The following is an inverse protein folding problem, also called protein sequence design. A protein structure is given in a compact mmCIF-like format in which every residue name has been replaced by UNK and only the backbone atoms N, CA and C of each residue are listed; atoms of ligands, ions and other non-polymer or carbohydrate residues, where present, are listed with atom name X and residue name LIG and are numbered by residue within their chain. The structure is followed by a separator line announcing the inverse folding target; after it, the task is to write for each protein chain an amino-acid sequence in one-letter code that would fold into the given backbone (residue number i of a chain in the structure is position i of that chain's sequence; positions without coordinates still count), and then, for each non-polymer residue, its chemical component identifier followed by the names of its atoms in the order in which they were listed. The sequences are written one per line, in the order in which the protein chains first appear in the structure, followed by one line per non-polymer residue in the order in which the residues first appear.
data_IF_891037260689
#
_entry.id   IF_891037260689
#
_cell.length_a   1.000
_cell.length_b   1.000
_cell.length_c   1.000
_cell.angle_alpha   90.00
_cell.angle_beta   90.00
_cell.angle_gamma   90.00
#
_symmetry.space_group_name_H-M   'P 1'
#
loop_
_entity.id
_entity.type
_entity.pdbx_description
1 polymer ?
#
# COMPACT_ATOMS: atom_id res chain seq x y z
N UNK A 1 -3.18 -22.34 15.70
CA UNK A 1 -3.25 -21.42 14.61
C UNK A 1 -3.26 -21.61 13.38
N UNK A 2 -3.10 -21.60 12.53
CA UNK A 2 -2.60 -21.50 11.14
C UNK A 2 -2.40 -20.47 11.08
N UNK A 3 -1.67 -19.84 10.79
CA UNK A 3 -1.22 -18.22 10.20
C UNK A 3 -1.39 -18.62 8.39
N UNK A 4 -2.26 -18.66 8.19
CA UNK A 4 -2.71 -18.65 6.54
C UNK A 4 -2.51 -17.07 6.00
N UNK A 5 -1.33 -16.68 6.12
CA UNK A 5 -1.33 -15.50 5.78
C UNK A 5 0.31 -15.21 4.38
N UNK A 6 0.27 -15.64 3.66
CA UNK A 6 1.04 -15.50 2.67
C UNK A 6 0.26 -14.80 1.67
N UNK A 7 1.32 -13.33 1.61
CA UNK A 7 0.90 -11.65 0.79
C UNK A 7 1.47 -12.13 -0.71
N UNK A 8 0.95 -13.11 -1.43
CA UNK A 8 1.51 -12.69 -2.69
C UNK A 8 1.25 -11.23 -3.46
N UNK A 9 2.44 -10.77 -3.19
CA UNK A 9 2.57 -9.26 -4.02
C UNK A 9 1.82 -8.99 -5.03
N UNK A 10 0.71 -8.27 -5.12
CA UNK A 10 0.54 -7.86 -6.56
C UNK A 10 1.18 -7.75 -7.72
N UNK A 11 1.07 -7.61 -9.06
CA UNK A 11 2.07 -7.64 -10.22
C UNK A 11 1.77 -5.60 -10.74
N UNK A 12 -0.11 -5.78 -10.44
CA UNK A 12 -0.36 -4.51 -11.08
C UNK A 12 -1.28 -3.95 -9.75
N UNK A 13 -1.36 -2.59 -9.76
CA UNK A 13 -2.60 -2.03 -8.65
C UNK A 13 -3.29 -1.21 -9.19
N UNK A 14 -4.18 -0.67 -8.86
CA UNK A 14 -4.91 1.15 -9.03
C UNK A 14 -5.09 1.21 -7.68
N UNK A 15 -4.63 2.85 -8.39
CA UNK A 15 -4.66 3.30 -6.48
C UNK A 15 -5.94 4.43 -6.48
N UNK A 16 -6.44 4.37 -5.33
CA UNK A 16 -8.09 4.78 -5.25
C UNK A 16 -7.66 5.78 -3.76
N UNK A 17 -7.48 6.93 -4.16
CA UNK A 17 -7.29 7.99 -3.24
C UNK A 17 -8.43 9.47 -3.47
N UNK A 18 -8.90 9.90 -2.06
CA UNK A 18 -9.21 11.33 -2.43
C UNK A 18 -8.01 12.45 -2.96
N UNK A 19 -6.85 11.92 -2.15
CA UNK A 19 -5.60 12.27 -2.03
C UNK A 19 -4.28 11.44 -2.26
N UNK A 20 -3.52 12.35 -3.51
CA UNK A 20 -2.34 11.44 -3.21
C UNK A 20 -1.24 11.70 -2.79
N UNK A 21 -0.50 11.25 -1.73
CA UNK A 21 0.87 11.65 -1.58
C UNK A 21 2.02 12.06 -2.42
N UNK A 22 2.91 13.50 -2.25
CA UNK A 22 3.57 13.49 -3.40
C UNK A 22 4.58 12.40 -3.67
N UNK A 23 4.77 12.06 -4.76
CA UNK A 23 6.20 11.33 -5.19
C UNK A 23 5.38 10.30 -4.97
N UNK A 24 3.97 9.62 -4.53
CA UNK A 24 3.68 7.75 -4.44
C UNK A 24 3.86 7.35 -5.77
N UNK A 25 3.37 7.87 -6.98
CA UNK A 25 3.37 7.07 -8.16
C UNK A 25 4.75 6.56 -8.83
N UNK A 26 5.59 7.10 -8.55
CA UNK A 26 7.15 7.35 -8.67
C UNK A 26 7.69 6.24 -7.98
N UNK A 27 7.18 6.17 -6.41
CA UNK A 27 7.60 5.25 -5.66
C UNK A 27 7.15 3.98 -5.36
N UNK A 28 6.33 4.01 -5.94
CA UNK A 28 5.24 2.35 -5.84
C UNK A 28 6.01 1.93 -7.22
N UNK A 29 6.74 2.77 -7.68
CA UNK A 29 6.97 2.15 -9.55
C UNK A 29 8.69 1.37 -8.75
N UNK A 30 9.15 2.55 -8.30
CA UNK A 30 10.60 2.07 -8.06
C UNK A 30 11.07 1.37 -7.39
N UNK A 31 10.43 1.86 -5.85
CA UNK A 31 10.68 0.89 -4.76
C UNK A 31 9.70 0.07 -4.70
N UNK A 32 8.56 0.32 -4.66
CA UNK A 32 7.44 -1.16 -4.66
C UNK A 32 7.49 -2.10 -6.16
N UNK A 33 8.22 -1.25 -7.23
CA UNK A 33 8.23 -2.98 -8.61
C UNK A 33 6.54 -2.54 -9.16
N UNK A 34 5.88 -2.07 -8.56
CA UNK A 34 4.62 -2.32 -8.70
C UNK A 34 3.87 -1.62 -10.21
N UNK A 35 3.56 -1.88 -10.90
CA UNK A 35 2.72 -1.92 -12.08
C UNK A 35 1.53 -0.75 -11.92
N UNK A 36 1.26 0.42 -12.26
CA UNK A 36 0.44 1.62 -11.73
C UNK A 36 -0.96 1.27 -13.24
N UNK A 37 -2.08 0.47 -12.66
CA UNK A 37 -3.15 0.43 -13.41
C UNK A 37 -4.12 1.00 -13.31
N UNK A 38 -4.83 1.31 -14.76
CA UNK A 38 -6.28 1.75 -14.37
C UNK A 38 -7.58 1.05 -14.57
N UNK A 39 -7.44 -0.41 -15.12
CA UNK A 39 -8.10 -1.61 -14.71
C UNK A 39 -9.00 -1.92 -13.37
N UNK A 40 -10.16 -1.89 -13.79
CA UNK A 40 -10.54 -2.17 -12.30
C UNK A 40 -10.65 -3.08 -11.29
N UNK A 41 -10.43 -4.28 -11.84
CA UNK A 41 -9.71 -5.72 -11.72
C UNK A 41 -8.36 -5.45 -11.26
N UNK A 42 -7.61 -4.68 -11.23
CA UNK A 42 -6.30 -4.50 -10.56
C UNK A 42 -6.38 -4.68 -9.18
N UNK A 43 -5.47 -4.57 -8.76
CA UNK A 43 -5.22 -4.66 -6.96
C UNK A 43 -5.64 -3.52 -6.48
N UNK A 44 -6.20 -3.01 -5.77
CA UNK A 44 -6.75 -1.63 -5.24
C UNK A 44 -5.58 -1.63 -4.01
N UNK A 45 -4.94 -0.21 -4.02
CA UNK A 45 -4.40 0.43 -2.75
C UNK A 45 -5.06 1.89 -2.42
N UNK A 46 -5.79 2.10 -1.43
CA UNK A 46 -6.40 3.11 -0.91
C UNK A 46 -5.81 4.06 -0.14
N UNK A 47 -6.22 5.47 -0.28
CA UNK A 47 -5.11 6.17 0.85
C UNK A 47 -6.29 7.33 0.85
N UNK A 48 -6.58 7.55 2.36
CA UNK A 48 -7.75 8.13 3.22
C UNK A 48 -7.48 8.84 4.69
N UNK A 49 -8.06 10.11 4.33
CA UNK A 49 -8.08 10.71 5.96
C UNK A 49 -9.00 9.92 6.70
N UNK A 50 -8.61 9.59 8.19
CA UNK A 50 -9.83 9.04 8.78
C UNK A 50 -9.95 9.64 10.07
N UNK A 51 -10.90 10.36 10.25
CA UNK A 51 -11.13 11.42 11.45
C UNK A 51 -11.43 10.43 12.95
N UNK A 52 -11.29 9.12 12.68
CA UNK A 52 -11.63 8.53 14.21
C UNK A 52 -10.12 8.30 15.10
N UNK A 53 -9.05 8.19 13.46
CA UNK A 53 -8.07 7.96 14.07
C UNK A 53 -7.35 9.30 14.82
N UNK A 54 -7.32 9.61 16.66
CA UNK A 54 -7.16 10.49 17.03
C UNK A 54 -6.07 11.45 17.44
N UNK A 55 -4.75 10.01 17.45
CA UNK A 55 -3.32 10.10 17.48
C UNK A 55 -3.22 11.23 16.04
N UNK A 56 -2.09 12.10 16.38
CA UNK A 56 -1.93 12.96 15.62
C UNK A 56 -0.39 12.31 15.25
N UNK A 57 -0.40 12.16 13.18
CA UNK A 57 0.46 11.68 12.65
C UNK A 57 0.14 10.54 12.39
N UNK A 58 -0.42 9.75 13.62
CA UNK A 58 -0.95 8.50 13.35
C UNK A 58 -1.25 7.93 11.89
N UNK A 59 -0.75 6.27 11.55
CA UNK A 59 -1.54 5.56 10.62
C UNK A 59 -1.84 4.44 10.71
N UNK A 60 -3.21 3.61 10.12
CA UNK A 60 -3.52 2.45 9.99
C UNK A 60 -2.99 2.10 8.77
N UNK A 61 -2.56 0.96 8.87
CA UNK A 61 -1.97 0.09 7.45
C UNK A 61 -3.12 -1.36 7.48
N UNK A 62 -4.07 -1.83 6.64
CA UNK A 62 -4.65 -2.70 6.32
C UNK A 62 -3.99 -3.24 5.06
N UNK A 63 -3.68 -4.79 5.39
CA UNK A 63 -3.31 -5.29 3.99
C UNK A 63 -4.07 -7.13 4.26
N UNK A 64 -4.85 -7.03 2.92
CA UNK A 64 -5.90 -8.36 3.24
C UNK A 64 -5.67 -9.27 1.56
N UNK A 65 -6.28 -10.04 1.09
CA UNK A 65 -6.77 -10.33 -0.37
C UNK A 65 -7.29 -10.08 -1.27
N UNK A 66 -8.26 -8.86 -0.73
CA UNK A 66 -8.58 -7.70 -1.40
C UNK A 66 -8.40 -6.56 -1.50
N UNK A 67 -7.08 -5.73 -1.03
CA UNK A 67 -6.41 -4.88 -0.94
C UNK A 67 -5.58 -4.19 0.40
N UNK A 68 -5.24 -2.91 -0.31
CA UNK A 68 -4.25 -2.00 0.87
C UNK A 68 -4.64 -0.93 0.83
N UNK A 69 -4.70 -0.90 2.08
CA UNK A 69 -5.57 0.42 2.85
C UNK A 69 -4.55 1.54 3.78
N UNK A 70 -4.70 2.34 3.55
CA UNK A 70 -3.38 3.39 4.23
C UNK A 70 -4.67 4.30 4.76
N UNK A 71 -4.73 4.52 5.95
CA UNK A 71 -5.94 5.68 6.55
C UNK A 71 -5.04 6.34 7.99
N UNK A 72 -5.28 7.58 7.47
CA UNK A 72 -4.98 8.33 8.94
C UNK A 72 -5.83 9.86 9.20
N UNK A 73 -5.22 10.20 10.20
CA UNK A 73 -6.08 11.56 10.78
C UNK A 73 -5.73 12.79 9.98
N UNK A 74 -4.56 13.11 9.60
CA UNK A 74 -4.13 14.08 8.49
C UNK A 74 -2.83 13.71 7.69
N UNK A 75 -2.33 14.46 6.52
CA UNK A 75 -1.73 14.25 5.39
C UNK A 75 -0.29 13.48 6.11
N UNK A 76 0.54 14.15 6.96
CA UNK A 76 1.53 13.96 7.28
C UNK A 76 1.27 12.12 7.68
N UNK A 77 0.15 11.56 8.52
CA UNK A 77 0.18 10.22 8.90
C UNK A 77 -0.12 9.41 7.69
N UNK A 78 -0.64 10.29 6.52
CA UNK A 78 -1.25 9.10 5.17
C UNK A 78 0.68 9.28 4.53
N UNK A 79 1.25 10.31 4.84
CA UNK A 79 2.98 10.01 3.69
C UNK A 79 3.62 8.55 4.77
N UNK A 80 3.56 9.12 6.15
CA UNK A 80 4.14 7.83 7.01
C UNK A 80 3.84 6.36 6.54
N UNK A 81 2.26 6.66 6.77
CA UNK A 81 1.76 4.73 5.83
C UNK A 81 2.11 4.62 4.91
N UNK A 82 2.33 5.67 3.89
CA UNK A 82 3.11 5.28 2.50
C UNK A 82 4.38 5.02 2.94
N UNK A 83 4.90 5.67 3.65
CA UNK A 83 6.65 5.15 4.07
C UNK A 83 6.98 3.90 4.39
N UNK A 84 5.92 3.05 4.89
CA UNK A 84 5.64 1.79 5.38
C UNK A 84 5.04 0.78 4.49
N UNK A 85 4.35 0.91 4.18
CA UNK A 85 4.17 0.63 2.61
C UNK A 85 5.38 -0.22 1.59
N UNK A 86 6.00 1.07 1.27
CA UNK A 86 7.42 0.95 0.77
C UNK A 86 7.96 0.04 0.84
N UNK A 87 8.53 0.03 2.25
CA UNK A 87 9.39 -0.74 3.05
C UNK A 87 9.14 -1.98 2.91
N UNK A 88 7.70 -2.39 3.21
CA UNK A 88 7.22 -3.51 3.65
C UNK A 88 7.07 -4.20 1.52
N UNK A 89 6.44 -3.17 0.80
CA UNK A 89 6.78 -3.73 -0.75
C UNK A 89 8.16 -4.46 -0.47
N UNK A 90 9.12 -3.37 -0.60
CA UNK A 90 10.38 -3.40 -0.76
C UNK A 90 10.96 -5.22 -0.33
N UNK A 91 10.67 -5.06 0.85
CA UNK A 91 10.91 -6.63 1.65
C UNK A 91 10.58 -7.65 0.56
N UNK A 92 9.57 -7.87 0.63
CA UNK A 92 8.55 -9.01 -0.21
C UNK A 92 8.98 -9.03 -1.81
N UNK A 93 10.03 -7.81 -2.47
CA UNK A 93 10.22 -7.53 -3.88
C UNK A 93 11.30 -8.78 -3.64
N UNK A 94 12.01 -9.36 -2.92
CA UNK A 94 12.83 -10.63 -3.41
C UNK A 94 12.19 -11.79 -2.62
N UNK A 95 11.21 -12.22 -2.48
CA UNK A 95 10.33 -13.37 -1.66
C UNK A 95 9.95 -14.16 -2.61
N UNK A 96 9.32 -13.60 -3.78
CA UNK A 96 8.93 -14.00 -5.13
C UNK A 96 8.94 -13.71 -6.31
N UNK A 97 10.14 -13.51 -6.73
CA UNK A 97 10.26 -14.23 -8.64
C UNK A 97 11.90 -15.25 -8.30
N UNK A 98 11.89 -16.63 -7.33
CA UNK A 98 12.29 -17.33 -7.96
C UNK A 98 11.57 -18.35 -9.33
N UNK A 99 11.88 -18.15 -10.71
CA UNK A 99 11.52 -19.25 -11.27
C UNK A 99 11.80 -20.02 -10.95
N UNK A 100 10.59 -20.96 -10.75
CA UNK A 100 10.57 -22.39 -10.75
C UNK A 100 9.87 -23.57 -11.79
#
# INVERSE_FOLDING_TARGET
MAVSGEFVGPSAVRLQAEFLPVGLKRDLRSIGGLKLSTDPGAYPIEFKLDASLFKAQSYRLRMNGEGITVSAPNEPGVTYGMQTLLQILTLFKGVGLSER
#
